data_IF_022378135176
#
_entry.id   IF_022378135176
#
_cell.length_a   1.000
_cell.length_b   1.000
_cell.length_c   1.000
_cell.angle_alpha   90.00
_cell.angle_beta   90.00
_cell.angle_gamma   90.00
#
_symmetry.space_group_name_H-M   'P 1'
#
loop_
_entity.id
_entity.type
_entity.pdbx_description
1 polymer ?
#
# COMPACT_ATOMS: atom_id res chain seq x y z
N UNK A 1 -10.89 -17.68 -20.02
CA UNK A 1 -10.13 -18.24 -18.54
C UNK A 1 -10.47 -16.46 -17.97
N UNK A 2 -11.91 -15.96 -17.40
CA UNK A 2 -11.63 -14.97 -16.69
C UNK A 2 -11.66 -14.76 -15.48
N UNK A 3 -10.61 -15.33 -14.33
CA UNK A 3 -11.42 -15.69 -13.16
C UNK A 3 -10.87 -14.05 -12.35
N UNK A 4 -12.05 -13.46 -11.93
CA UNK A 4 -12.85 -12.83 -10.49
C UNK A 4 -11.45 -12.23 -9.71
N UNK A 5 -11.45 -10.74 -9.99
CA UNK A 5 -10.70 -10.24 -9.17
C UNK A 5 -11.84 -9.17 -8.94
N UNK A 6 -13.10 -9.53 -8.82
CA UNK A 6 -14.50 -8.48 -9.13
C UNK A 6 -14.69 -8.92 -7.57
N UNK A 7 -14.32 -9.52 -6.60
CA UNK A 7 -15.46 -9.56 -5.49
C UNK A 7 -14.45 -9.71 -4.25
N UNK A 8 -13.97 -8.40 -3.93
CA UNK A 8 -13.16 -8.24 -2.73
C UNK A 8 -14.29 -6.43 -1.73
N UNK A 9 -15.76 -6.81 -1.87
CA UNK A 9 -16.32 -5.41 -0.80
C UNK A 9 -15.20 -5.92 0.62
N UNK A 10 -15.12 -4.75 1.44
CA UNK A 10 -14.32 -4.61 2.56
C UNK A 10 -12.81 -4.70 2.46
N UNK A 11 -12.16 -3.42 1.51
CA UNK A 11 -10.94 -2.93 1.12
C UNK A 11 -11.08 -1.47 1.54
N UNK A 12 -10.29 -1.54 2.52
CA UNK A 12 -9.83 0.27 3.28
C UNK A 12 -9.03 1.12 1.60
N UNK A 13 -9.81 1.70 0.88
CA UNK A 13 -9.34 2.68 -0.03
C UNK A 13 -8.68 3.70 0.28
N UNK A 14 -7.35 4.21 -0.50
CA UNK A 14 -7.24 5.89 -0.42
C UNK A 14 -6.44 6.06 -1.60
N UNK A 15 -7.09 7.05 -2.17
CA UNK A 15 -6.90 7.52 -3.68
C UNK A 15 -5.59 8.58 -3.56
N UNK A 16 -5.01 8.64 -3.95
CA UNK A 16 -3.81 9.54 -3.77
C UNK A 16 -3.14 10.73 -5.53
N UNK A 17 -3.62 11.82 -5.93
CA UNK A 17 -3.69 12.83 -6.79
C UNK A 17 -2.18 12.85 -6.79
N UNK A 18 -1.31 12.63 -7.33
CA UNK A 18 0.02 13.15 -7.73
C UNK A 18 0.22 14.00 -8.47
N UNK A 19 0.98 15.36 -8.32
CA UNK A 19 1.26 16.32 -9.24
C UNK A 19 3.04 15.99 -10.12
N UNK A 20 4.10 15.32 -9.90
CA UNK A 20 4.86 15.10 -9.98
C UNK A 20 5.54 13.50 -9.92
N UNK A 21 4.98 13.14 -11.26
CA UNK A 21 5.04 11.44 -10.75
C UNK A 21 7.40 11.18 -10.98
N UNK A 22 7.68 12.03 -10.94
CA UNK A 22 9.12 12.30 -11.39
C UNK A 22 9.89 12.25 -9.73
N UNK A 23 8.70 12.58 -8.84
CA UNK A 23 9.35 12.39 -7.05
C UNK A 23 8.23 11.54 -6.16
N UNK A 24 7.62 10.64 -7.45
CA UNK A 24 7.39 9.06 -6.82
C UNK A 24 8.73 8.90 -5.60
N UNK A 25 8.66 7.97 -4.58
CA UNK A 25 9.38 7.44 -3.64
C UNK A 25 9.52 5.93 -4.60
N UNK A 26 11.06 5.83 -4.31
CA UNK A 26 11.37 4.29 -4.57
C UNK A 26 10.57 3.46 -3.73
N UNK A 27 10.78 2.05 -4.01
CA UNK A 27 10.21 0.85 -3.38
C UNK A 27 10.92 0.82 -2.10
N UNK A 28 11.95 0.91 -2.22
CA UNK A 28 12.65 0.96 -0.74
C UNK A 28 12.49 2.40 0.26
N UNK A 29 12.45 3.31 -0.04
CA UNK A 29 11.75 4.62 0.71
C UNK A 29 10.50 3.97 0.98
N UNK A 30 9.44 3.41 0.38
CA UNK A 30 7.89 2.88 0.77
C UNK A 30 8.26 2.23 1.80
N UNK A 31 8.33 1.01 1.87
CA UNK A 31 9.15 -0.06 2.41
C UNK A 31 9.95 0.44 3.86
N UNK A 32 10.50 1.24 3.62
CA UNK A 32 11.13 2.28 5.08
C UNK A 32 10.33 2.93 5.48
N UNK A 33 9.48 3.61 5.23
CA UNK A 33 8.48 4.51 5.72
C UNK A 33 7.34 3.90 6.23
N UNK A 34 6.68 2.77 5.55
CA UNK A 34 6.12 2.05 5.81
C UNK A 34 6.25 0.80 7.39
N UNK A 35 7.40 0.98 7.30
CA UNK A 35 7.79 -0.17 8.39
C UNK A 35 9.38 -0.24 8.89
N UNK A 36 9.77 1.20 9.31
CA UNK A 36 10.72 1.77 9.96
C UNK A 36 10.32 1.52 11.11
N UNK A 37 11.04 0.79 12.18
CA UNK A 37 11.11 0.10 13.60
C UNK A 37 9.85 -1.47 13.46
N UNK A 38 9.46 -2.06 12.35
CA UNK A 38 8.56 -2.99 12.45
C UNK A 38 9.73 -4.03 12.10
N UNK A 39 9.26 -4.69 12.43
CA UNK A 39 10.82 -6.36 11.54
C UNK A 39 10.02 -7.44 10.78
N UNK A 40 10.91 -7.32 9.38
CA UNK A 40 10.82 -8.48 8.91
C UNK A 40 9.83 -8.66 7.51
N UNK A 41 10.00 -7.20 6.53
CA UNK A 41 9.10 -8.09 4.97
C UNK A 41 9.82 -8.87 3.86
N UNK A 42 8.81 -9.50 3.54
CA UNK A 42 8.76 -11.02 2.69
C UNK A 42 9.45 -10.61 1.36
N UNK A 43 8.35 -9.51 0.70
CA UNK A 43 8.45 -9.77 -0.56
C UNK A 43 7.76 -8.27 -1.29
N UNK A 44 8.58 -7.13 -2.18
CA UNK A 44 8.29 -6.03 -2.73
C UNK A 44 8.69 -5.95 -3.94
N UNK A 45 7.86 -5.70 -5.00
CA UNK A 45 8.38 -5.38 -6.68
C UNK A 45 8.83 -3.93 -6.27
N UNK A 46 9.40 -3.35 -7.65
CA UNK A 46 9.35 -2.03 -8.20
C UNK A 46 8.04 -1.06 -8.16
N UNK A 47 8.09 0.32 -8.20
CA UNK A 47 6.82 1.43 -8.20
C UNK A 47 6.83 1.76 -9.17
N UNK A 48 8.39 2.07 -10.03
CA UNK A 48 8.78 2.38 -11.27
C UNK A 48 8.66 1.80 -11.90
N UNK A 49 8.41 0.63 -12.36
CA UNK A 49 8.57 -0.15 -13.34
C UNK A 49 7.46 -0.71 -13.81
N UNK A 50 6.02 -0.87 -12.96
CA UNK A 50 4.65 -1.05 -13.14
C UNK A 50 4.01 -0.57 -13.06
N UNK A 51 2.57 -1.13 -13.71
CA UNK A 51 1.11 -0.16 -13.21
C UNK A 51 0.60 -0.86 -11.81
N UNK A 52 1.47 -1.53 -10.92
CA UNK A 52 0.64 -1.74 -9.97
C UNK A 52 1.93 -2.24 -8.82
N UNK A 53 2.02 -2.26 -7.70
CA UNK A 53 2.74 -2.81 -6.90
C UNK A 53 2.22 -3.21 -5.67
N UNK A 54 2.39 -4.81 -5.72
CA UNK A 54 2.07 -5.38 -3.91
C UNK A 54 2.82 -5.61 -2.96
N UNK A 55 3.12 -4.98 -1.90
CA UNK A 55 3.51 -5.56 -1.25
C UNK A 55 2.79 -6.43 -0.20
N UNK A 56 3.65 -7.13 0.43
CA UNK A 56 3.11 -8.72 1.07
C UNK A 56 4.19 -8.88 1.96
N UNK A 57 3.27 -9.02 3.34
CA UNK A 57 4.06 -9.16 4.86
C UNK A 57 3.52 -10.54 5.36
N UNK A 58 4.76 -11.19 5.62
CA UNK A 58 4.17 -12.77 6.59
C UNK A 58 4.00 -12.84 7.92
N UNK A 59 2.88 -12.26 8.28
CA UNK A 59 3.27 -12.58 9.91
C UNK A 59 3.40 -12.95 10.79
N UNK A 60 3.49 -14.38 10.21
CA UNK A 60 4.27 -15.74 10.93
C UNK A 60 5.92 -15.99 10.77
N UNK A 61 6.41 -14.91 9.92
CA UNK A 61 7.58 -14.96 9.69
C UNK A 61 8.87 -15.29 10.57
N UNK A 62 8.51 -15.02 11.82
CA UNK A 62 9.45 -14.86 12.99
C UNK A 62 8.68 -16.10 13.98
N UNK A 63 7.37 -16.01 13.85
CA UNK A 63 7.00 -17.63 14.36
C UNK A 63 7.27 -18.95 13.94
N UNK A 64 8.59 -19.31 14.10
CA UNK A 64 8.74 -21.15 13.95
C UNK A 64 7.76 -21.95 13.94
N UNK A 65 6.74 -21.80 15.26
CA UNK A 65 5.42 -23.08 15.14
C UNK A 65 4.78 -22.67 13.57
N UNK A 66 4.49 -21.35 12.62
CA UNK A 66 3.82 -21.34 11.83
C UNK A 66 4.31 -21.32 10.39
N UNK A 67 5.71 -20.98 10.46
CA UNK A 67 6.28 -20.88 9.58
C UNK A 67 6.07 -22.18 8.06
N UNK A 68 5.53 -23.48 8.09
CA UNK A 68 4.89 -24.20 7.38
C UNK A 68 3.48 -23.63 6.82
N UNK A 69 2.82 -22.95 5.77
CA UNK A 69 1.96 -23.46 5.09
C UNK A 69 0.78 -23.04 5.29
N UNK A 70 0.16 -21.95 6.48
CA UNK A 70 -0.70 -21.68 6.63
C UNK A 70 -1.62 -20.91 5.79
N UNK A 71 -2.67 -21.17 5.15
CA UNK A 71 -3.37 -20.34 4.38
C UNK A 71 -3.73 -18.61 4.81
N UNK A 72 -3.53 -18.00 4.13
CA UNK A 72 -3.92 -16.89 4.57
C UNK A 72 -2.39 -15.84 6.00
N UNK A 73 -0.84 -16.47 5.98
CA UNK A 73 -0.38 -15.98 6.27
C UNK A 73 0.29 -14.38 5.67
N UNK A 74 0.37 -14.50 4.36
CA UNK A 74 0.17 -13.09 3.85
C UNK A 74 -1.14 -12.38 4.17
N UNK A 75 -0.63 -10.80 4.58
CA UNK A 75 -1.27 -9.59 4.39
C UNK A 75 -0.79 -8.74 3.48
N UNK A 76 -1.44 -8.19 2.17
CA UNK A 76 -1.24 -7.45 1.19
C UNK A 76 -1.56 -5.94 1.45
N UNK A 77 -0.41 -4.98 1.26
CA UNK A 77 -1.09 -3.63 0.42
C UNK A 77 -0.69 -3.08 -0.87
N UNK A 78 -1.80 -3.14 -1.97
CA UNK A 78 -1.68 -2.80 -2.53
C UNK A 78 -1.79 -1.25 -3.18
N UNK A 79 -0.94 -1.37 -4.22
CA UNK A 79 -0.96 0.49 -5.20
C UNK A 79 -1.26 0.10 -6.69
N UNK A 80 -1.91 0.71 -6.95
CA UNK A 80 -2.07 0.89 -8.29
C UNK A 80 -2.85 2.34 -9.19
N UNK A 81 -1.60 2.05 -9.93
CA UNK A 81 -1.84 3.84 -10.74
C UNK A 81 -2.78 3.51 -11.70
N UNK A 82 -3.96 4.27 -11.57
CA UNK A 82 -5.70 4.06 -12.92
C UNK A 82 -4.96 5.41 -13.89
N UNK A 83 -3.92 5.97 -13.54
CA UNK A 83 -3.15 6.54 -14.62
C UNK A 83 -1.78 7.41 -14.23
N UNK A 84 -1.48 8.23 -15.03
CA UNK A 84 -0.02 8.82 -14.72
C UNK A 84 0.13 9.74 -13.73
N UNK A 85 -1.48 10.42 -13.02
CA UNK A 85 -1.32 11.33 -11.65
C UNK A 85 -2.37 10.49 -10.71
N UNK A 86 -2.63 9.40 -10.43
CA UNK A 86 -3.82 8.66 -9.82
C UNK A 86 -2.95 7.69 -9.42
N UNK A 87 -2.98 7.15 -7.93
CA UNK A 87 -2.26 6.20 -7.48
C UNK A 87 -3.54 5.67 -6.27
N UNK A 88 -4.02 4.05 -6.26
CA UNK A 88 -5.43 3.67 -5.85
C UNK A 88 -4.12 3.28 -4.84
N UNK A 89 -4.27 3.25 -4.00
CA UNK A 89 -3.48 1.95 -2.52
C UNK A 89 -4.78 1.20 -1.64
N UNK A 90 -4.76 0.25 -1.50
CA UNK A 90 -5.91 -0.65 -0.93
C UNK A 90 -5.08 -1.55 -0.06
N UNK A 91 -5.83 -1.80 1.36
CA UNK A 91 -5.39 -3.30 2.21
C UNK A 91 -6.86 -3.79 2.84
N UNK A 92 -6.85 -4.75 3.26
CA UNK A 92 -8.07 -5.77 3.54
C UNK A 92 -8.64 -5.42 4.75
N UNK A 93 -9.85 -5.19 4.86
CA UNK A 93 -10.68 -4.08 5.96
C UNK A 93 -10.45 -5.27 7.43
N UNK A 94 -9.90 -6.23 7.45
CA UNK A 94 -9.95 -6.95 8.62
C UNK A 94 -8.04 -7.27 8.65
N UNK A 95 -7.52 -6.56 8.43
CA UNK A 95 -5.33 -6.29 8.52
C UNK A 95 -5.38 -5.97 9.98
N UNK A 96 -4.19 -6.24 9.86
CA UNK A 96 -3.63 -6.05 11.19
C UNK A 96 -3.69 -4.63 11.42
N UNK A 97 -3.28 -3.81 12.78
CA UNK A 97 -3.64 -2.47 12.95
C UNK A 97 -2.25 -1.90 12.57
N UNK A 98 -0.94 -3.02 12.61
CA UNK A 98 0.19 -2.57 12.02
C UNK A 98 0.29 -2.58 10.31
N UNK A 99 -0.28 -3.34 9.70
CA UNK A 99 -0.62 -3.13 8.27
C UNK A 99 -1.44 -1.49 7.76
N UNK A 100 -2.63 -1.14 8.45
CA UNK A 100 -3.39 -0.58 8.45
C UNK A 100 -2.63 1.12 8.37
N UNK A 101 -1.76 0.67 9.48
CA UNK A 101 -0.41 2.14 9.99
C UNK A 101 0.55 2.20 8.62
N UNK A 102 0.99 1.21 8.46
CA UNK A 102 1.84 0.94 6.91
C UNK A 102 1.06 1.47 5.73
N UNK A 103 0.04 1.32 5.57
CA UNK A 103 -1.13 1.88 4.46
C UNK A 103 -1.10 3.24 4.70
N UNK A 104 -1.70 3.87 5.64
CA UNK A 104 -1.37 5.60 6.26
C UNK A 104 -0.03 6.18 5.74
N UNK A 105 0.73 5.41 6.49
CA UNK A 105 2.02 5.93 6.23
C UNK A 105 2.52 6.20 4.33
N UNK A 106 2.61 5.01 3.84
CA UNK A 106 2.61 4.84 2.36
C UNK A 106 2.26 6.45 1.88
N UNK A 107 0.69 6.23 2.16
CA UNK A 107 -0.08 7.16 1.48
C UNK A 107 0.46 8.71 1.66
N UNK A 108 1.00 8.57 3.03
CA UNK A 108 1.55 10.38 2.97
C UNK A 108 2.75 10.36 2.64
N UNK A 109 3.34 9.53 2.63
CA UNK A 109 4.86 9.42 2.28
C UNK A 109 4.76 10.16 0.51
N UNK A 110 4.14 9.33 -0.25
CA UNK A 110 3.66 9.43 -1.58
C UNK A 110 3.30 10.75 -2.14
N UNK A 111 1.94 11.26 -1.03
CA UNK A 111 1.60 12.52 -1.58
C UNK A 111 2.50 13.84 -1.28
N UNK A 112 3.33 13.78 0.07
CA UNK A 112 4.46 14.37 0.25
C UNK A 112 5.43 14.83 -1.14
N UNK A 113 5.89 14.00 -1.02
CA UNK A 113 6.96 13.67 -1.99
C UNK A 113 6.55 13.68 -3.55
N UNK A 114 5.46 13.98 -3.93
CA UNK A 114 4.64 14.30 -4.93
C UNK A 114 4.45 15.73 -5.06
N UNK A 115 3.78 16.16 -3.78
CA UNK A 115 3.34 17.67 -3.65
C UNK A 115 1.68 17.22 -3.81
N UNK A 116 1.39 16.21 -3.55
CA UNK A 116 0.04 15.60 -4.11
C UNK A 116 -1.19 15.56 -3.02
N UNK A 117 -2.64 15.12 -2.92
CA UNK A 117 -3.47 15.15 -2.27
C UNK A 117 -4.02 14.14 -1.75
N UNK A 118 -4.60 13.57 -0.92
CA UNK A 118 -5.65 12.52 -0.76
C UNK A 118 -7.12 11.85 -0.44
N UNK A 119 -7.48 11.54 -0.77
CA UNK A 119 -8.82 10.98 -0.48
C UNK A 119 -9.36 9.76 -0.51
N UNK A 120 -10.43 9.62 0.42
CA UNK A 120 -10.79 8.70 1.22
C UNK A 120 -12.19 7.84 0.02
N UNK A 121 -12.77 9.16 -0.27
CA UNK A 121 -13.99 9.21 -0.99
C UNK A 121 -13.90 9.51 -2.90
N UNK A 122 -12.34 9.38 -3.54
CA UNK A 122 -11.87 9.77 -4.70
C UNK A 122 -13.03 11.34 -5.31
N UNK A 123 -13.41 12.13 -3.71
CA UNK A 123 -14.15 13.29 -4.05
C UNK A 123 -13.74 14.05 -3.20
N UNK A 124 -13.56 14.11 -2.02
CA UNK A 124 -13.18 14.89 -1.36
C UNK A 124 -11.71 14.91 -1.58
N UNK A 125 -10.83 16.15 -1.53
CA UNK A 125 -9.35 15.65 -1.61
C UNK A 125 -8.85 17.04 -0.78
N UNK A 126 -7.46 16.37 0.27
CA UNK A 126 -7.34 17.05 1.40
C UNK A 126 -5.52 17.13 1.20
N UNK A 127 -4.93 18.19 1.91
CA UNK A 127 -3.18 17.92 2.09
C UNK A 127 -2.93 16.90 2.85
N UNK A 128 -1.57 16.48 2.78
CA UNK A 128 -0.92 16.04 3.78
C UNK A 128 -1.16 16.91 4.92
N UNK A 129 -1.72 17.79 5.44
CA UNK A 129 -1.25 18.40 6.85
C UNK A 129 -2.80 18.26 7.59
N UNK A 130 -3.66 18.27 6.84
CA UNK A 130 -4.92 18.03 6.53
C UNK A 130 -5.62 16.89 7.10
N UNK A 131 -4.73 15.62 6.55
CA UNK A 131 -5.33 14.30 6.72
C UNK A 131 -4.69 13.74 7.59
#
# INVERSE_FOLDING_TARGET
MLDNWFLRGTDMQLFISIKNANTLPSRDEIKKAMWEKALSVSHALDLQEFNSLTLSWDKWIDDKRWSDGIPKSFEHINFEFQNKRLIIIDVDEDALFVDKRAFYRSAILIAERTNGTISTDNSTWIKVNEF
#
